data_IF_386889513916
#
_entry.id   IF_386889513916
#
_cell.length_a   1.000
_cell.length_b   1.000
_cell.length_c   1.000
_cell.angle_alpha   90.00
_cell.angle_beta   90.00
_cell.angle_gamma   90.00
#
_symmetry.space_group_name_H-M   'P 1'
#
loop_
_entity.id
_entity.type
_entity.pdbx_description
1 polymer ?
#
# COMPACT_ATOMS: atom_id res chain seq x y z
N UNK A 1 15.20 -1.74 -20.08
CA UNK A 1 15.79 -2.38 -18.73
C UNK A 1 16.47 -2.78 -19.20
N UNK A 2 17.63 -2.95 -17.82
CA UNK A 2 18.40 -3.51 -17.84
C UNK A 2 18.35 -5.17 -16.80
N UNK A 3 19.11 -5.76 -17.33
CA UNK A 3 18.24 -6.78 -16.56
C UNK A 3 19.66 -6.77 -15.31
N UNK A 4 18.61 -7.31 -13.58
CA UNK A 4 19.20 -6.74 -12.66
C UNK A 4 20.73 -7.36 -12.47
N UNK A 5 21.13 -8.94 -13.17
CA UNK A 5 22.17 -9.36 -13.31
C UNK A 5 23.40 -8.62 -14.54
N UNK A 6 23.10 -7.54 -15.36
CA UNK A 6 23.39 -6.92 -15.98
C UNK A 6 23.93 -5.65 -15.05
N UNK A 7 22.92 -4.65 -14.25
CA UNK A 7 22.72 -4.09 -13.71
C UNK A 7 24.64 -4.35 -12.54
N UNK A 8 24.02 -5.62 -12.26
CA UNK A 8 25.42 -6.40 -10.96
C UNK A 8 26.45 -6.18 -11.72
N UNK A 9 26.55 -6.69 -13.23
CA UNK A 9 27.91 -6.46 -13.55
C UNK A 9 28.84 -5.23 -13.42
N UNK A 10 26.98 -4.12 -13.81
CA UNK A 10 27.86 -2.78 -13.77
C UNK A 10 28.11 -2.05 -12.62
N UNK A 11 27.51 -2.66 -11.46
CA UNK A 11 27.72 -2.46 -9.80
C UNK A 11 29.55 -2.62 -9.80
N UNK A 12 29.32 -3.74 -10.15
CA UNK A 12 30.86 -4.92 -10.00
C UNK A 12 32.13 -4.20 -11.02
N UNK A 13 31.68 -3.94 -11.96
CA UNK A 13 32.84 -2.97 -12.91
C UNK A 13 33.25 -1.71 -12.67
N UNK A 14 31.85 -1.34 -12.42
CA UNK A 14 32.13 0.62 -11.55
C UNK A 14 32.56 0.27 -9.74
N UNK A 15 33.01 -0.64 -10.03
CA UNK A 15 33.89 -0.99 -8.71
C UNK A 15 34.44 0.48 -7.64
N UNK A 16 34.89 1.47 -8.53
CA UNK A 16 35.70 2.58 -8.45
C UNK A 16 34.77 3.99 -7.63
N UNK A 17 32.95 3.66 -8.34
CA UNK A 17 32.21 5.04 -7.55
C UNK A 17 32.01 4.93 -6.06
N UNK A 18 31.41 5.66 -6.03
CA UNK A 18 30.64 6.34 -4.88
C UNK A 18 29.64 4.97 -4.44
N UNK A 19 29.33 4.53 -3.67
CA UNK A 19 28.33 3.77 -3.53
C UNK A 19 26.66 4.63 -3.28
N UNK A 20 27.15 6.25 -3.13
CA UNK A 20 26.09 7.09 -3.02
C UNK A 20 25.49 7.84 -4.03
N UNK A 21 26.38 7.69 -5.39
CA UNK A 21 26.37 8.22 -6.54
C UNK A 21 25.32 6.52 -7.19
N UNK A 22 25.12 5.87 -6.65
CA UNK A 22 24.45 4.20 -7.54
C UNK A 22 22.86 4.72 -6.41
N UNK A 23 22.37 5.37 -5.90
CA UNK A 23 21.21 5.70 -5.25
C UNK A 23 19.88 5.99 -5.71
N UNK A 24 20.22 6.89 -6.74
CA UNK A 24 19.30 7.29 -8.07
C UNK A 24 18.90 5.93 -8.61
N UNK A 25 19.81 5.09 -9.12
CA UNK A 25 19.65 4.29 -9.85
C UNK A 25 19.03 2.59 -9.20
N UNK A 26 19.60 2.46 -8.36
CA UNK A 26 18.70 1.85 -7.29
C UNK A 26 17.54 1.42 -6.98
N UNK A 27 17.20 3.16 -6.47
CA UNK A 27 15.84 3.55 -6.31
C UNK A 27 14.57 3.22 -7.53
N UNK A 28 15.50 3.18 -8.87
CA UNK A 28 14.62 3.36 -9.67
C UNK A 28 14.03 1.87 -10.07
N UNK A 29 14.64 0.78 -9.83
CA UNK A 29 14.69 -0.52 -9.59
C UNK A 29 13.70 -1.54 -8.75
N UNK A 30 13.06 -1.84 -9.47
CA UNK A 30 11.80 -2.92 -8.68
C UNK A 30 11.86 -3.96 -8.30
N UNK A 31 10.98 -3.96 -7.01
CA UNK A 31 11.42 -4.52 -5.70
C UNK A 31 12.04 -5.89 -5.66
N UNK A 32 11.41 -6.85 -6.40
CA UNK A 32 12.21 -7.86 -6.78
C UNK A 32 13.12 -7.76 -6.99
N UNK A 33 13.71 -6.96 -7.85
CA UNK A 33 15.20 -6.81 -8.31
C UNK A 33 16.01 -6.56 -7.30
N UNK A 34 15.83 -5.17 -6.36
CA UNK A 34 16.71 -4.78 -4.85
C UNK A 34 16.49 -6.27 -4.05
N UNK A 35 15.70 -6.93 -3.82
CA UNK A 35 15.66 -8.24 -3.04
C UNK A 35 16.70 -9.22 -3.74
N UNK A 36 16.90 -9.37 -5.28
CA UNK A 36 18.05 -10.20 -5.57
C UNK A 36 19.44 -9.52 -5.37
N UNK A 37 19.49 -8.28 -5.56
CA UNK A 37 20.51 -7.65 -5.40
C UNK A 37 21.11 -7.63 -3.86
N UNK A 38 20.01 -7.55 -2.76
CA UNK A 38 20.42 -8.11 -1.22
C UNK A 38 21.09 -9.81 -1.11
N UNK A 39 20.65 -10.59 -1.81
CA UNK A 39 21.19 -12.13 -1.88
C UNK A 39 22.27 -11.70 -2.40
N UNK A 40 22.08 -11.31 -3.62
CA UNK A 40 24.24 -10.79 -4.13
C UNK A 40 24.86 -10.50 -3.59
N UNK A 41 24.45 -9.48 -3.08
CA UNK A 41 25.46 -8.77 -2.04
C UNK A 41 25.90 -9.61 -0.31
N UNK A 42 25.25 -10.18 -0.16
CA UNK A 42 25.20 -10.99 1.22
C UNK A 42 26.07 -12.53 0.51
N UNK A 43 26.00 -13.08 -0.98
CA UNK A 43 26.67 -14.49 -1.18
C UNK A 43 27.99 -13.48 -2.12
N UNK A 44 28.24 -12.71 -2.01
CA UNK A 44 29.68 -12.16 -2.15
C UNK A 44 30.43 -11.23 -1.22
N UNK A 45 29.74 -10.72 -0.10
CA UNK A 45 30.73 -10.05 0.45
C UNK A 45 31.84 -11.21 1.13
N UNK A 46 32.70 -10.54 1.27
CA UNK A 46 34.10 -10.96 2.20
C UNK A 46 34.90 -12.52 0.94
N UNK A 47 34.26 -12.47 0.39
CA UNK A 47 34.47 -13.52 -1.09
C UNK A 47 35.47 -12.37 -2.33
N UNK A 48 34.40 -11.87 -3.02
CA UNK A 48 35.22 -11.46 -4.27
C UNK A 48 35.55 -9.37 -3.76
N UNK A 49 36.49 -8.92 -4.32
CA UNK A 49 36.98 -7.90 -4.55
C UNK A 49 35.51 -6.57 -5.12
N UNK A 50 35.29 -5.66 -4.78
CA UNK A 50 36.15 -4.74 -3.33
C UNK A 50 34.98 -5.42 -2.97
N UNK A 51 35.50 -5.92 -1.25
CA UNK A 51 34.96 -6.34 -0.67
C UNK A 51 34.21 -5.70 0.48
N UNK A 52 34.52 -4.11 0.38
CA UNK A 52 33.70 -3.46 1.05
C UNK A 52 32.20 -2.63 0.38
N UNK A 53 32.25 -2.33 -1.14
CA UNK A 53 31.20 -1.97 -1.61
C UNK A 53 29.62 -2.83 -1.27
N UNK A 54 29.82 -4.19 -1.14
CA UNK A 54 28.54 -4.68 -0.85
C UNK A 54 28.02 -3.94 0.42
N UNK A 55 28.89 -4.40 1.45
CA UNK A 55 28.04 -4.02 2.76
C UNK A 55 27.60 -2.77 2.64
N UNK A 56 28.03 -1.43 1.96
CA UNK A 56 27.90 -0.38 1.10
C UNK A 56 26.33 -0.07 0.79
N UNK A 57 26.29 -1.20 -0.27
CA UNK A 57 24.94 -1.02 -1.27
C UNK A 57 24.20 -1.47 -0.64
N UNK A 58 24.53 -2.91 0.17
CA UNK A 58 23.54 -3.66 0.87
C UNK A 58 22.79 -2.73 2.20
N UNK A 59 23.40 -1.71 2.64
CA UNK A 59 23.05 -1.04 3.62
C UNK A 59 21.96 -0.11 3.02
N UNK A 60 22.31 0.85 1.41
CA UNK A 60 21.56 1.55 0.79
C UNK A 60 20.73 0.52 0.28
N UNK A 61 20.32 -0.39 -0.13
CA UNK A 61 19.19 -1.06 -0.31
C UNK A 61 18.14 -1.39 0.63
N UNK A 62 18.77 -1.71 1.79
CA UNK A 62 17.91 -2.00 3.10
C UNK A 62 17.21 -0.66 3.02
N UNK A 63 17.96 0.80 3.06
CA UNK A 63 17.05 2.01 3.32
C UNK A 63 16.09 2.20 2.62
N UNK A 64 16.29 1.92 1.34
CA UNK A 64 15.36 1.98 -0.22
C UNK A 64 14.24 1.42 0.17
N UNK A 65 14.32 0.42 0.68
CA UNK A 65 13.50 -0.93 0.85
C UNK A 65 12.47 -0.24 2.37
N UNK A 66 13.02 0.49 2.82
CA UNK A 66 12.02 1.21 4.09
C UNK A 66 11.60 2.54 3.30
N UNK A 67 12.30 2.83 2.62
CA UNK A 67 11.19 4.28 2.10
C UNK A 67 10.11 3.47 1.40
N UNK A 68 9.86 2.47 0.76
CA UNK A 68 9.01 1.62 0.39
C UNK A 68 7.27 0.89 0.81
N UNK A 69 8.26 0.58 2.68
CA UNK A 69 7.45 0.31 3.75
C UNK A 69 6.83 1.41 4.12
N UNK A 70 7.04 3.10 3.50
CA UNK A 70 6.43 3.93 3.65
C UNK A 70 6.99 4.91 5.27
N UNK A 71 8.27 4.51 5.50
CA UNK A 71 8.89 5.36 6.07
C UNK A 71 9.82 7.20 5.79
N UNK A 72 9.50 7.23 6.10
CA UNK A 72 10.84 8.38 6.05
C UNK A 72 11.84 8.03 6.38
N UNK A 73 13.17 8.29 5.45
CA UNK A 73 14.60 7.32 6.03
C UNK A 73 15.36 8.27 5.89
N UNK A 74 15.90 8.52 6.65
CA UNK A 74 17.57 9.04 6.70
C UNK A 74 18.78 8.20 6.76
N UNK A 75 19.73 8.35 5.48
CA UNK A 75 20.60 7.22 5.22
C UNK A 75 22.23 7.48 6.11
N UNK A 76 22.37 6.33 6.65
CA UNK A 76 23.83 6.48 7.37
C UNK A 76 24.92 6.69 6.95
N UNK A 77 25.77 7.87 7.29
CA UNK A 77 27.37 7.98 6.89
C UNK A 77 27.77 7.02 7.16
N UNK A 78 28.60 6.37 5.83
CA UNK A 78 29.48 4.58 6.02
C UNK A 78 29.98 4.71 7.12
N UNK A 79 29.96 3.68 7.59
CA UNK A 79 31.14 3.70 8.97
C UNK A 79 31.46 4.21 10.19
N UNK A 80 29.98 5.78 10.03
CA UNK A 80 29.91 6.40 11.30
C UNK A 80 28.17 6.17 11.39
N UNK A 81 28.15 5.76 13.16
CA UNK A 81 26.64 5.46 13.94
C UNK A 81 25.86 4.13 12.95
N UNK A 82 25.04 4.75 12.73
CA UNK A 82 24.05 3.53 12.36
C UNK A 82 23.66 3.91 10.72
N UNK A 83 23.48 2.33 9.97
CA UNK A 83 23.44 1.95 9.01
C UNK A 83 21.98 3.00 8.18
N UNK A 84 20.72 3.29 9.16
CA UNK A 84 20.01 3.99 8.47
C UNK A 84 18.98 4.57 10.01
N UNK A 85 18.20 5.28 9.64
CA UNK A 85 17.16 5.58 10.42
C UNK A 85 15.59 5.81 9.97
N UNK A 86 14.81 5.25 10.44
CA UNK A 86 13.17 5.34 9.99
C UNK A 86 12.19 6.06 10.74
N UNK A 87 11.89 6.75 10.12
CA UNK A 87 10.71 7.84 11.03
C UNK A 87 9.65 7.59 10.79
N UNK A 88 8.60 7.21 11.10
CA UNK A 88 6.80 7.58 11.19
C UNK A 88 6.30 7.71 12.32
N UNK A 89 5.70 9.27 11.81
CA UNK A 89 5.37 10.38 13.30
C UNK A 89 6.15 10.13 14.47
N UNK A 90 6.27 10.15 15.64
CA UNK A 90 6.83 10.14 16.62
C UNK A 90 7.75 9.02 16.60
N UNK A 91 7.78 8.03 15.85
CA UNK A 91 8.75 6.51 16.10
C UNK A 91 9.96 7.05 15.68
N UNK A 92 10.84 6.57 16.11
CA UNK A 92 12.09 6.48 15.36
C UNK A 92 12.76 5.19 15.76
N UNK A 93 13.28 4.28 14.21
CA UNK A 93 14.02 3.19 14.67
C UNK A 93 15.50 3.57 13.99
N UNK A 94 16.23 3.07 14.23
CA UNK A 94 17.34 2.61 14.38
C UNK A 94 17.67 1.39 12.93
N UNK A 95 18.16 1.44 12.35
CA UNK A 95 18.29 0.10 11.62
C UNK A 95 20.47 0.21 11.16
N UNK A 96 20.22 -0.82 11.53
CA UNK A 96 21.73 -1.80 11.38
C UNK A 96 21.47 -2.77 10.14
N UNK A 97 22.39 -2.86 9.46
CA UNK A 97 22.09 -4.38 8.37
C UNK A 97 23.41 -4.66 8.27
N UNK A 98 23.61 -6.09 8.10
CA UNK A 98 24.43 -6.78 7.78
C UNK A 98 24.47 -7.69 6.42
N UNK A 99 25.72 -7.91 5.75
CA UNK A 99 25.66 -8.95 4.94
C UNK A 99 25.61 -10.38 5.83
N UNK A 100 26.26 -10.84 6.29
CA UNK A 100 26.30 -11.89 7.47
C UNK A 100 26.34 -11.59 9.02
N UNK A 101 25.07 -12.67 9.39
CA UNK A 101 24.98 -12.39 10.92
C UNK A 101 26.46 -12.25 12.27
N UNK A 102 27.02 -13.13 11.70
CA UNK A 102 28.43 -13.63 12.54
C UNK A 102 28.83 -12.31 12.64
N UNK A 103 29.35 -11.39 12.20
CA UNK A 103 29.35 -9.78 12.72
C UNK A 103 28.47 -8.74 13.03
N UNK A 104 27.45 -9.32 13.01
CA UNK A 104 26.34 -8.72 13.87
C UNK A 104 26.41 -8.39 15.57
N UNK A 105 26.63 -7.57 15.93
CA UNK A 105 26.46 -6.84 17.29
C UNK A 105 25.29 -6.27 17.56
N UNK A 106 24.37 -6.75 18.38
CA UNK A 106 22.81 -6.36 18.69
C UNK A 106 23.12 -5.40 19.93
N UNK A 107 24.09 -5.16 20.76
CA UNK A 107 25.05 -4.31 21.69
C UNK A 107 24.61 -3.23 20.89
N UNK A 108 25.32 -3.12 19.81
CA UNK A 108 25.61 -1.34 18.96
C UNK A 108 24.46 -0.77 18.49
N UNK A 109 23.64 -1.67 18.17
CA UNK A 109 22.27 -1.11 18.02
C UNK A 109 21.34 -0.65 19.35
N UNK A 110 21.57 -1.41 20.46
CA UNK A 110 21.12 -0.89 21.78
C UNK A 110 21.16 0.16 22.03
N UNK A 111 23.11 0.58 21.88
CA UNK A 111 23.64 1.56 22.05
C UNK A 111 22.97 2.49 21.55
N UNK A 112 23.03 2.89 20.30
CA UNK A 112 22.53 3.89 19.21
C UNK A 112 21.33 4.44 19.58
N UNK A 113 20.02 3.04 19.93
CA UNK A 113 18.80 3.30 20.39
C UNK A 113 19.06 4.67 21.23
N UNK A 114 19.90 4.27 22.48
CA UNK A 114 20.03 4.58 23.75
C UNK A 114 20.61 5.91 23.63
N UNK A 115 21.65 6.42 22.88
CA UNK A 115 22.24 8.00 22.32
C UNK A 115 21.77 8.84 21.49
N UNK A 116 20.69 8.33 20.62
CA UNK A 116 19.30 8.20 19.65
C UNK A 116 18.51 9.11 20.18
N UNK A 117 17.77 8.46 21.45
CA UNK A 117 16.64 8.69 22.10
C UNK A 117 15.63 8.26 21.10
N UNK A 118 15.91 6.78 20.23
CA UNK A 118 15.34 6.30 19.50
C UNK A 118 14.12 5.13 19.94
N UNK A 119 13.15 4.51 19.68
CA UNK A 119 11.62 4.19 19.78
C UNK A 119 12.14 2.65 19.97
N UNK A 120 13.22 1.94 19.07
CA UNK A 120 13.40 0.68 18.90
C UNK A 120 14.84 0.57 18.08
N UNK A 121 15.65 -0.61 18.29
CA UNK A 121 16.74 -0.90 17.18
C UNK A 121 16.31 -2.30 16.13
N UNK A 122 16.51 -1.68 14.72
CA UNK A 122 16.10 -3.20 14.18
C UNK A 122 17.41 -3.67 12.92
N UNK A 123 18.09 -4.70 13.66
CA UNK A 123 19.04 -5.51 12.73
C UNK A 123 18.53 -6.07 11.63
N UNK A 124 19.11 -6.06 10.63
CA UNK A 124 18.58 -6.83 9.43
C UNK A 124 20.04 -7.69 9.20
N UNK A 125 19.45 -8.69 8.73
CA UNK A 125 20.94 -9.97 8.81
C UNK A 125 20.14 -10.91 7.01
N UNK A 126 20.72 -12.01 6.96
CA UNK A 126 20.41 -13.16 6.12
C UNK A 126 19.85 -14.41 7.38
N UNK A 127 20.69 -14.23 8.05
CA UNK A 127 20.23 -15.54 9.38
C UNK A 127 20.48 -14.59 10.98
N UNK A 128 19.92 -15.49 11.93
CA UNK A 128 20.61 -14.94 13.30
C UNK A 128 20.90 -16.20 13.95
N UNK A 129 21.90 -16.04 14.94
CA UNK A 129 22.40 -16.85 15.67
C UNK A 129 21.78 -16.87 16.91
N UNK A 130 21.90 -17.96 17.88
CA UNK A 130 21.30 -17.99 19.07
C UNK A 130 21.62 -16.46 20.15
N UNK A 131 22.88 -17.10 20.14
CA UNK A 131 23.62 -15.33 20.36
C UNK A 131 22.74 -14.26 20.17
N UNK A 132 22.62 -14.53 19.38
CA UNK A 132 22.15 -12.91 18.16
C UNK A 132 19.89 -12.49 19.42
N UNK A 133 19.50 -14.03 18.84
CA UNK A 133 18.39 -13.95 19.70
C UNK A 133 18.27 -13.57 21.19
N UNK A 134 19.54 -14.36 21.64
CA UNK A 134 19.17 -14.21 23.48
C UNK A 134 19.96 -12.77 23.65
N UNK A 135 20.75 -12.07 22.74
CA UNK A 135 21.06 -10.82 23.38
C UNK A 135 20.02 -9.61 22.59
N UNK A 136 18.85 -9.94 21.63
CA UNK A 136 17.96 -8.96 21.69
C UNK A 136 17.43 -9.11 22.43
N UNK A 137 16.55 -10.50 23.07
CA UNK A 137 15.88 -10.83 24.08
C UNK A 137 16.08 -9.77 25.28
N UNK A 138 17.46 -10.04 25.91
CA UNK A 138 17.99 -9.38 27.04
C UNK A 138 17.74 -7.91 27.03
N UNK A 139 18.19 -7.39 25.40
CA UNK A 139 18.08 -5.73 25.45
C UNK A 139 16.52 -5.42 25.62
N UNK A 140 15.92 -6.18 24.92
CA UNK A 140 14.27 -5.92 24.88
C UNK A 140 13.99 -4.73 23.97
N UNK A 141 14.83 -3.65 23.17
CA UNK A 141 14.56 -3.04 22.17
C UNK A 141 14.91 -2.93 20.99
N UNK A 142 15.45 -4.07 20.74
CA UNK A 142 16.43 -4.56 19.34
C UNK A 142 15.22 -5.84 19.06
N UNK A 143 14.62 -5.29 17.86
CA UNK A 143 14.37 -6.10 16.84
C UNK A 143 15.45 -7.02 16.13
N UNK A 144 14.79 -8.48 15.69
CA UNK A 144 15.58 -8.83 14.53
C UNK A 144 15.19 -9.54 13.53
N UNK A 145 15.18 -8.75 11.93
CA UNK A 145 14.18 -9.07 10.83
C UNK A 145 15.28 -9.90 9.40
N UNK A 146 14.92 -10.87 8.85
CA UNK A 146 15.29 -11.27 7.72
C UNK A 146 15.63 -11.02 6.63
N UNK A 147 16.60 -10.93 5.80
CA UNK A 147 16.68 -9.66 4.34
C UNK A 147 15.11 -10.88 3.42
N UNK A 148 14.72 -12.15 3.96
CA UNK A 148 13.62 -12.89 3.50
C UNK A 148 12.66 -11.80 4.33
N UNK A 149 12.41 -12.08 5.33
CA UNK A 149 11.93 -11.28 6.36
C UNK A 149 11.17 -10.23 5.70
N UNK A 150 11.95 -9.42 5.49
CA UNK A 150 12.27 -7.94 5.04
C UNK A 150 11.52 -8.07 3.25
N UNK A 151 11.58 -9.07 3.01
CA UNK A 151 11.41 -9.04 0.98
C UNK A 151 9.89 -9.58 1.43
N UNK A 152 8.94 -9.84 2.43
CA UNK A 152 7.61 -10.77 2.61
C UNK A 152 7.17 -9.17 3.07
N UNK A 153 7.40 -8.26 3.96
CA UNK A 153 7.03 -7.07 4.67
C UNK A 153 6.64 -6.44 3.13
N UNK A 154 7.63 -6.17 2.70
CA UNK A 154 7.52 -5.66 1.25
C UNK A 154 6.21 -6.00 0.29
N UNK A 155 6.40 -7.56 -0.03
CA UNK A 155 5.64 -8.24 -0.89
C UNK A 155 3.83 -7.63 0.21
N UNK A 156 4.09 -7.72 1.14
CA UNK A 156 2.51 -7.66 1.69
C UNK A 156 2.03 -6.27 1.83
N UNK A 157 3.22 -4.98 1.66
CA UNK A 157 3.44 -3.90 2.19
C UNK A 157 2.55 -3.27 0.37
N UNK A 158 3.52 -3.95 -0.49
CA UNK A 158 3.04 -3.33 -2.17
C UNK A 158 1.99 -4.13 -2.34
N UNK A 159 1.38 -5.43 -1.82
CA UNK A 159 -0.08 -6.42 -2.10
C UNK A 159 -1.17 -5.68 -1.40
N UNK A 160 -1.11 -4.19 -0.58
CA UNK A 160 -1.67 -3.14 0.03
C UNK A 160 -2.63 -4.26 1.33
N UNK A 161 -1.71 -5.26 1.51
CA UNK A 161 -2.03 -6.26 2.74
C UNK A 161 -1.73 -5.60 4.21
N UNK A 162 -0.64 -4.80 4.40
CA UNK A 162 -0.35 -3.87 5.43
C UNK A 162 -0.73 -2.26 5.64
N UNK A 163 -0.64 -1.42 6.63
CA UNK A 163 -0.57 -0.28 6.56
C UNK A 163 1.18 -0.44 6.91
N UNK A 164 1.74 0.73 7.00
CA UNK A 164 2.70 1.40 7.33
C UNK A 164 2.38 1.47 8.90
N UNK A 165 1.30 2.08 9.68
CA UNK A 165 0.92 1.73 10.96
C UNK A 165 0.82 0.57 11.68
N UNK A 166 0.71 -0.76 10.47
CA UNK A 166 0.57 -1.73 11.43
C UNK A 166 2.20 -2.53 11.21
N UNK A 167 2.75 -1.62 9.97
CA UNK A 167 4.33 -2.58 9.87
C UNK A 167 5.33 -1.65 11.35
N UNK A 168 4.45 -0.39 11.90
CA UNK A 168 5.42 -0.09 12.86
C UNK A 168 4.47 -0.71 13.95
N UNK A 169 3.95 -1.24 14.44
CA UNK A 169 3.19 -2.20 15.50
C UNK A 169 4.01 -3.57 15.37
N UNK A 170 4.69 -4.08 14.25
CA UNK A 170 5.50 -5.17 14.06
C UNK A 170 6.95 -5.07 14.11
N UNK A 171 7.35 -4.02 14.02
CA UNK A 171 8.46 -3.54 13.90
C UNK A 171 9.55 -2.95 15.21
N UNK A 172 8.33 -2.13 16.11
CA UNK A 172 8.66 -1.64 17.04
C UNK A 172 8.24 -2.84 18.46
N UNK A 173 9.41 -2.80 19.25
CA UNK A 173 8.86 -3.62 20.40
C UNK A 173 7.69 -3.17 21.26
N UNK A 174 6.56 -3.63 21.31
CA UNK A 174 5.44 -3.38 22.33
C UNK A 174 5.22 -4.59 23.23
N UNK A 175 5.91 -4.28 24.27
CA UNK A 175 5.14 -4.13 25.73
C UNK A 175 3.72 -4.40 25.91
N UNK A 176 2.74 -4.84 25.22
CA UNK A 176 1.49 -5.27 25.30
C UNK A 176 0.72 -6.71 25.71
N UNK A 177 0.75 -6.93 26.72
CA UNK A 177 -0.32 -8.16 27.23
C UNK A 177 -1.57 -8.12 26.19
N UNK A 178 -1.90 -7.31 25.98
CA UNK A 178 -3.04 -7.11 24.98
C UNK A 178 -2.50 -8.08 23.54
N UNK A 179 -3.31 -9.29 22.98
CA UNK A 179 -3.04 -9.64 21.63
C UNK A 179 -3.59 -9.23 20.67
N UNK A 180 -5.07 -7.88 20.86
CA UNK A 180 -5.88 -7.67 20.00
C UNK A 180 -4.90 -6.71 18.44
N UNK A 181 -3.81 -6.62 18.92
CA UNK A 181 -2.94 -5.92 18.00
C UNK A 181 -2.39 -6.71 17.02
N UNK A 182 -1.99 -8.02 17.22
CA UNK A 182 -1.76 -9.55 16.58
C UNK A 182 -3.10 -9.67 15.46
N UNK A 183 -4.26 -9.88 16.39
CA UNK A 183 -5.57 -10.34 15.04
C UNK A 183 -5.54 -9.22 14.46
N UNK A 184 -5.87 -7.66 15.14
CA UNK A 184 -5.68 -6.97 13.57
C UNK A 184 -4.80 -7.18 12.55
N UNK A 185 -3.32 -7.29 12.73
CA UNK A 185 -2.84 -7.77 11.90
C UNK A 185 -3.01 -9.01 11.02
N UNK A 186 -3.36 -10.28 11.43
CA UNK A 186 -3.78 -11.41 11.01
C UNK A 186 -5.14 -10.81 10.19
N UNK A 187 -5.79 -10.69 11.01
CA UNK A 187 -6.93 -10.20 9.96
C UNK A 187 -7.08 -9.40 8.74
N UNK A 188 -6.35 -7.66 9.04
CA UNK A 188 -5.59 -7.42 7.86
C UNK A 188 -5.17 -8.15 6.46
N UNK A 189 -4.17 -9.25 6.92
CA UNK A 189 -3.79 -9.95 5.67
C UNK A 189 -4.65 -10.98 5.47
N UNK A 190 -5.48 -11.96 6.32
CA UNK A 190 -6.34 -13.07 5.99
C UNK A 190 -7.71 -12.74 5.14
N UNK A 191 -8.14 -11.69 6.02
CA UNK A 191 -9.53 -11.17 5.01
C UNK A 191 -8.93 -11.15 3.40
N UNK A 192 -9.12 -12.20 2.48
CA UNK A 192 -8.88 -11.64 1.54
C UNK A 192 -9.46 -10.31 0.73
N UNK A 193 -8.74 -9.55 0.31
CA UNK A 193 -9.11 -8.01 -0.14
C UNK A 193 -10.28 -8.29 -1.08
N UNK A 194 -10.96 -8.03 -1.76
CA UNK A 194 -11.79 -7.89 -2.99
C UNK A 194 -10.98 -7.59 -3.73
N UNK A 195 -10.97 -7.87 -4.85
CA UNK A 195 -9.44 -7.80 -5.34
C UNK A 195 -9.39 -5.93 -5.81
N UNK A 196 -8.24 -5.60 -6.04
CA UNK A 196 -8.25 -4.38 -6.32
C UNK A 196 -8.69 -4.23 -7.33
N UNK A 197 -10.06 -3.27 -7.04
CA UNK A 197 -10.53 -2.82 -8.16
C UNK A 197 -9.89 -1.84 -9.27
N UNK A 198 -9.49 -2.36 -10.12
CA UNK A 198 -8.63 -1.40 -10.76
C UNK A 198 -9.10 -0.45 -11.13
N UNK A 199 -8.00 0.92 -11.20
CA UNK A 199 -8.35 2.41 -11.63
C UNK A 199 -8.82 1.74 -13.12
N UNK A 200 -9.78 2.48 -13.17
CA UNK A 200 -10.75 2.49 -14.15
C UNK A 200 -10.17 2.71 -15.41
N UNK A 201 -9.78 1.75 -17.05
CA UNK A 201 -9.16 2.76 -17.95
C UNK A 201 -10.23 3.91 -18.22
N UNK A 202 -9.50 4.78 -18.53
CA UNK A 202 -9.67 6.18 -19.33
C UNK A 202 -10.44 5.75 -20.50
N UNK A 203 -11.38 6.19 -21.01
CA UNK A 203 -12.11 5.73 -22.21
C UNK A 203 -11.41 5.85 -23.23
N UNK A 204 -10.41 4.37 -23.89
CA UNK A 204 -10.04 4.31 -25.46
C UNK A 204 -11.77 4.14 -26.10
N UNK A 205 -11.71 5.00 -27.18
CA UNK A 205 -13.34 4.87 -27.79
C UNK A 205 -13.09 3.23 -28.26
N UNK A 206 -14.62 2.53 -28.36
CA UNK A 206 -14.58 1.25 -27.84
C UNK A 206 -14.22 0.33 -29.14
N UNK A 207 -13.65 -0.54 -29.34
CA UNK A 207 -13.70 -1.81 -30.48
C UNK A 207 -15.06 -2.30 -30.01
N UNK A 208 -16.09 -3.09 -31.61
CA UNK A 208 -17.07 -2.95 -31.51
C UNK A 208 -17.25 -4.54 -31.52
N UNK A 209 -17.49 -4.88 -29.60
CA UNK A 209 -18.43 -6.05 -29.36
C UNK A 209 -19.17 -5.42 -28.54
N UNK A 210 -20.73 -6.60 -28.40
CA UNK A 210 -21.81 -6.12 -28.16
C UNK A 210 -21.85 -5.57 -26.84
N UNK A 211 -23.19 -4.68 -27.03
CA UNK A 211 -23.53 -3.62 -25.83
C UNK A 211 -23.83 -4.43 -24.84
N UNK A 212 -23.18 -3.84 -23.42
CA UNK A 212 -23.49 -5.04 -22.09
C UNK A 212 -24.69 -4.31 -21.81
N UNK A 213 -25.64 -4.98 -20.89
CA UNK A 213 -27.10 -5.00 -20.31
C UNK A 213 -26.72 -4.44 -19.05
N UNK A 214 -27.72 -4.06 -18.32
CA UNK A 214 -27.84 -4.44 -17.19
C UNK A 214 -28.08 -5.41 -16.04
N UNK A 215 -29.29 -5.92 -16.79
CA UNK A 215 -29.44 -7.52 -16.57
C UNK A 215 -27.36 -8.73 -16.21
N UNK A 216 -26.43 -8.19 -17.23
CA UNK A 216 -25.50 -8.89 -17.10
C UNK A 216 -24.36 -7.98 -16.16
N UNK A 217 -25.04 -7.05 -15.39
CA UNK A 217 -24.60 -6.78 -14.17
C UNK A 217 -24.80 -7.46 -12.68
N UNK A 218 -26.03 -7.10 -13.10
CA UNK A 218 -27.05 -7.76 -11.89
C UNK A 218 -27.01 -9.25 -11.84
N UNK A 219 -26.73 -10.25 -12.81
CA UNK A 219 -26.61 -11.41 -12.66
C UNK A 219 -25.22 -11.82 -11.77
N UNK A 220 -24.22 -10.84 -11.21
CA UNK A 220 -23.26 -11.12 -10.68
C UNK A 220 -23.59 -11.19 -9.21
N UNK A 221 -24.83 -10.41 -8.32
CA UNK A 221 -25.21 -10.25 -7.16
C UNK A 221 -25.54 -11.35 -6.65
N UNK A 222 -25.02 -11.81 -6.02
CA UNK A 222 -25.69 -12.90 -4.94
C UNK A 222 -26.78 -13.00 -4.00
N UNK A 223 -26.55 -11.66 -3.37
CA UNK A 223 -27.61 -11.10 -2.31
C UNK A 223 -28.89 -10.03 -2.98
N UNK A 224 -30.06 -10.57 -3.61
CA UNK A 224 -31.51 -10.11 -4.02
C UNK A 224 -31.37 -8.81 -3.17
N UNK A 225 -31.28 -8.78 -2.15
CA UNK A 225 -31.39 -7.40 -1.55
C UNK A 225 -30.73 -6.06 -2.21
N UNK A 226 -29.79 -6.10 -2.74
CA UNK A 226 -28.56 -5.89 -3.94
C UNK A 226 -29.43 -5.06 -5.01
N UNK A 227 -29.78 -6.03 -5.60
CA UNK A 227 -30.71 -5.57 -6.76
C UNK A 227 -32.02 -5.05 -6.68
N UNK A 228 -32.95 -5.52 -5.53
CA UNK A 228 -34.11 -4.36 -5.22
C UNK A 228 -33.33 -2.85 -4.89
N UNK A 229 -32.54 -3.05 -3.94
CA UNK A 229 -32.10 -1.22 -3.49
C UNK A 229 -31.49 -0.41 -5.08
N UNK A 230 -30.71 -1.11 -5.91
CA UNK A 230 -30.67 -0.42 -6.94
C UNK A 230 -32.09 -0.20 -7.87
N UNK A 231 -32.68 -0.96 -7.97
CA UNK A 231 -33.98 -0.64 -8.66
C UNK A 231 -34.55 0.34 -7.82
N UNK A 232 -34.79 0.49 -6.79
CA UNK A 232 -35.57 1.47 -5.77
C UNK A 232 -34.15 2.99 -6.10
N UNK A 233 -33.43 2.71 -6.55
CA UNK A 233 -32.46 4.06 -6.41
C UNK A 233 -32.21 4.65 -7.61
N UNK A 234 -33.04 3.92 -8.90
CA UNK A 234 -32.86 3.82 -10.57
C UNK A 234 -34.53 4.56 -10.39
N UNK A 235 -35.02 3.85 -9.78
CA UNK A 235 -36.53 4.43 -9.79
C UNK A 235 -36.47 5.85 -9.24
N UNK A 236 -36.32 6.01 -8.20
CA UNK A 236 -36.16 7.55 -7.55
C UNK A 236 -35.29 8.83 -8.35
N UNK A 237 -33.89 8.27 -9.01
CA UNK A 237 -33.73 9.24 -9.92
C UNK A 237 -34.04 9.10 -11.33
N UNK A 238 -35.13 8.23 -11.62
CA UNK A 238 -35.67 8.76 -12.83
C UNK A 238 -36.96 9.53 -12.30
N UNK A 239 -37.44 9.55 -11.20
CA UNK A 239 -38.37 10.29 -10.72
C UNK A 239 -38.35 11.52 -10.31
N UNK A 240 -36.80 12.24 -10.08
CA UNK A 240 -36.46 13.20 -9.90
C UNK A 240 -36.19 14.07 -11.06
N UNK A 241 -35.59 13.25 -11.81
CA UNK A 241 -35.09 13.82 -13.51
C UNK A 241 -35.65 12.78 -14.64
N UNK A 242 -36.48 12.55 -15.72
CA UNK A 242 -36.53 11.23 -16.41
C UNK A 242 -35.51 11.27 -17.62
N UNK A 243 -34.70 11.97 -17.83
CA UNK A 243 -33.90 12.51 -18.38
C UNK A 243 -32.69 11.87 -18.15
N UNK A 244 -32.73 11.50 -17.12
CA UNK A 244 -31.53 10.41 -16.38
C UNK A 244 -31.06 8.93 -17.03
N UNK A 245 -30.35 9.05 -17.68
CA UNK A 245 -29.82 7.60 -18.24
C UNK A 245 -28.65 6.79 -17.35
N UNK A 246 -28.92 5.43 -17.12
CA UNK A 246 -28.41 4.45 -16.35
C UNK A 246 -27.91 3.96 -18.08
N UNK A 247 -26.86 3.84 -17.89
CA UNK A 247 -25.82 3.21 -19.39
C UNK A 247 -24.91 2.13 -19.04
N UNK A 248 -25.19 0.93 -19.28
CA UNK A 248 -23.93 -0.18 -19.16
C UNK A 248 -22.96 0.04 -20.08
N UNK A 249 -21.81 -0.30 -19.04
CA UNK A 249 -20.74 -0.42 -19.38
C UNK A 249 -20.09 -1.86 -19.14
N UNK A 250 -18.70 -2.46 -19.60
CA UNK A 250 -18.53 -2.91 -19.57
C UNK A 250 -18.06 -3.98 -17.81
N UNK A 251 -17.99 -2.78 -17.06
CA UNK A 251 -17.82 -2.94 -15.46
C UNK A 251 -18.32 -2.30 -14.88
N UNK A 252 -19.07 -1.71 -15.02
CA UNK A 252 -20.05 -0.72 -14.65
C UNK A 252 -21.32 0.13 -15.00
N UNK A 253 -22.02 0.76 -14.17
CA UNK A 253 -23.62 1.50 -14.76
C UNK A 253 -23.39 2.53 -14.71
N UNK A 254 -23.18 3.50 -16.04
CA UNK A 254 -22.59 5.17 -15.25
C UNK A 254 -24.04 5.73 -15.30
N UNK A 255 -24.12 6.54 -14.57
CA UNK A 255 -25.36 7.50 -14.34
C UNK A 255 -25.30 9.13 -14.61
N UNK A 256 -26.02 9.49 -15.44
CA UNK A 256 -25.60 10.25 -16.42
C UNK A 256 -26.83 11.42 -16.98
N UNK A 257 -26.74 12.70 -17.50
CA UNK A 257 -27.93 13.38 -18.41
C UNK A 257 -27.02 13.85 -19.55
N UNK A 258 -26.52 15.00 -19.11
CA UNK A 258 -25.44 15.75 -19.99
C UNK A 258 -24.22 14.86 -19.87
N UNK A 259 -23.21 15.43 -18.01
CA UNK A 259 -22.43 14.59 -17.92
C UNK A 259 -22.18 12.99 -16.96
N UNK A 260 -22.19 12.27 -16.37
CA UNK A 260 -21.52 11.50 -15.40
C UNK A 260 -21.72 12.07 -14.01
N UNK A 261 -22.35 12.06 -13.26
CA UNK A 261 -22.47 12.21 -11.86
C UNK A 261 -22.43 11.06 -10.69
N UNK A 262 -22.64 9.90 -11.33
CA UNK A 262 -21.70 8.69 -10.73
C UNK A 262 -21.74 7.57 -11.89
N UNK A 263 -21.26 6.60 -11.13
CA UNK A 263 -20.88 5.68 -11.68
C UNK A 263 -21.43 3.78 -10.53
N UNK A 264 -21.80 3.32 -10.65
CA UNK A 264 -22.24 2.46 -10.06
C UNK A 264 -22.06 0.78 -10.10
N UNK A 265 -21.07 0.02 -9.77
CA UNK A 265 -20.20 -1.47 -9.83
C UNK A 265 -21.05 -2.49 -8.36
N UNK A 266 -21.26 -3.34 -9.55
CA UNK A 266 -21.80 -4.54 -8.12
C UNK A 266 -20.71 -5.36 -7.82
N UNK A 267 -21.15 -6.13 -6.85
CA UNK A 267 -20.14 -7.34 -6.32
C UNK A 267 -21.17 -8.37 -5.91
N UNK A 268 -20.79 -9.55 -5.50
CA UNK A 268 -21.43 -10.35 -4.71
C UNK A 268 -22.66 -10.40 -4.17
N UNK A 269 -22.05 -9.08 -3.02
CA UNK A 269 -23.34 -8.91 -1.64
C UNK A 269 -23.53 -7.17 -1.63
N UNK A 270 -22.80 -6.29 -2.39
CA UNK A 270 -22.80 -4.89 -2.10
C UNK A 270 -22.70 -4.13 -3.50
N UNK A 271 -23.62 -3.16 -3.53
CA UNK A 271 -23.18 -2.13 -4.46
C UNK A 271 -22.20 -0.53 -4.32
N UNK A 272 -21.19 -0.59 -4.71
CA UNK A 272 -20.52 0.62 -4.83
C UNK A 272 -20.75 1.51 -5.59
N UNK A 273 -21.05 2.56 -5.29
CA UNK A 273 -21.50 3.91 -5.98
C UNK A 273 -20.12 4.72 -5.88
N UNK A 274 -19.83 5.07 -6.88
CA UNK A 274 -18.37 6.43 -6.50
C UNK A 274 -19.65 7.69 -7.73
N UNK A 275 -19.71 8.77 -6.48
CA UNK A 275 -20.47 10.22 -6.18
C UNK A 275 -19.52 11.28 -6.70
N UNK A 276 -20.24 11.69 -7.81
CA UNK A 276 -18.66 12.73 -8.39
C UNK A 276 -19.28 14.08 -7.81
N UNK A 277 -18.64 14.17 -6.23
CA UNK A 277 -19.09 15.30 -5.07
C UNK A 277 -17.79 15.37 -4.42
N UNK A 278 -17.27 16.35 -3.85
CA UNK A 278 -16.04 16.35 -2.42
C UNK A 278 -16.76 15.34 -1.89
N UNK A 279 -15.60 14.72 -1.07
CA UNK A 279 -15.78 13.41 0.31
C UNK A 279 -16.42 14.54 1.58
N UNK A 280 -16.10 16.14 1.64
CA UNK A 280 -16.82 16.87 2.82
C UNK A 280 -18.15 16.81 2.62
N UNK A 281 -18.77 16.97 1.35
CA UNK A 281 -20.27 17.29 1.14
C UNK A 281 -20.84 16.08 1.03
N UNK A 282 -20.58 14.86 0.91
CA UNK A 282 -20.74 13.11 0.47
C UNK A 282 -21.09 13.38 2.56
N UNK A 283 -19.99 13.48 3.25
CA UNK A 283 -20.11 12.96 4.30
C UNK A 283 -20.96 13.75 5.21
N UNK A 284 -21.17 14.75 4.67
CA UNK A 284 -22.64 16.01 5.28
C UNK A 284 -23.54 14.94 5.06
N UNK A 285 -24.06 14.13 3.68
CA UNK A 285 -24.88 13.78 3.71
C UNK A 285 -25.22 12.25 3.90
N UNK A 286 -24.38 11.34 3.63
CA UNK A 286 -23.81 10.32 4.10
C UNK A 286 -23.51 10.12 5.71
N UNK A 287 -24.40 9.32 6.27
CA UNK A 287 -24.17 8.97 7.70
C UNK A 287 -23.94 7.32 8.06
N UNK A 288 -24.73 6.48 7.41
CA UNK A 288 -25.07 5.48 7.98
C UNK A 288 -24.28 4.31 6.76
N UNK A 289 -24.34 5.03 5.84
CA UNK A 289 -23.50 3.87 5.02
C UNK A 289 -21.71 4.13 5.14
N UNK A 290 -21.14 2.89 4.48
CA UNK A 290 -19.48 3.31 4.65
C UNK A 290 -19.14 4.47 3.07
N UNK A 291 -18.33 5.41 3.75
CA UNK A 291 -18.23 5.91 2.64
C UNK A 291 -16.21 6.07 2.61
N UNK A 292 -15.74 6.09 1.34
CA UNK A 292 -14.21 6.11 1.43
C UNK A 292 -13.75 7.56 0.95
N UNK A 293 -13.17 8.02 0.95
CA UNK A 293 -12.43 9.65 0.38
C UNK A 293 -11.27 8.47 -0.84
N UNK A 294 -11.61 8.88 -2.07
CA UNK A 294 -10.57 8.56 -2.89
C UNK A 294 -9.63 9.45 -2.99
N UNK A 295 -8.43 8.96 -3.25
CA UNK A 295 -7.40 9.36 -3.64
C UNK A 295 -7.28 10.75 -4.28
N UNK A 296 -5.87 11.02 -4.30
CA UNK A 296 -5.82 12.30 -5.63
C UNK A 296 -6.15 12.25 -6.98
N UNK A 297 -4.93 10.46 -7.35
CA UNK A 297 -5.25 10.50 -8.43
C UNK A 297 -6.05 9.65 -8.98
N UNK A 298 -7.19 9.08 -8.24
CA UNK A 298 -8.35 8.40 -8.55
C UNK A 298 -9.20 9.53 -9.03
N UNK A 299 -9.33 10.57 -8.10
CA UNK A 299 -9.91 11.67 -8.66
C UNK A 299 -9.70 12.62 -9.89
N UNK A 300 -8.41 12.89 -10.00
CA UNK A 300 -7.99 13.34 -11.26
C UNK A 300 -8.50 12.53 -12.62
N UNK A 301 -8.66 10.94 -12.27
CA UNK A 301 -8.43 10.23 -13.02
C UNK A 301 -10.25 10.51 -13.94
N UNK A 302 -11.17 10.22 -12.45
CA UNK A 302 -12.27 10.66 -13.01
C UNK A 302 -12.85 12.22 -13.26
N UNK A 303 -11.98 13.02 -13.44
CA UNK A 303 -12.04 13.94 -13.34
C UNK A 303 -12.27 15.21 -12.67
N UNK A 304 -12.90 14.63 -11.81
CA UNK A 304 -13.35 15.71 -10.54
C UNK A 304 -13.27 15.18 -9.40
N UNK A 305 -13.63 16.12 -7.87
CA UNK A 305 -13.68 15.52 -6.87
C UNK A 305 -14.66 14.26 -6.84
N UNK A 306 -14.67 13.56 -5.96
CA UNK A 306 -15.42 12.09 -5.96
C UNK A 306 -15.20 11.84 -4.83
N UNK A 307 -16.36 10.60 -4.07
CA UNK A 307 -16.01 9.29 -2.99
C UNK A 307 -16.72 8.29 -3.64
N UNK A 308 -16.54 7.36 -2.63
CA UNK A 308 -17.36 5.94 -2.46
C UNK A 308 -18.50 5.67 -1.48
N UNK A 309 -19.56 5.73 -1.56
CA UNK A 309 -20.01 4.86 -0.90
C UNK A 309 -20.68 3.25 -0.96
N UNK A 310 -20.82 2.68 -0.67
CA UNK A 310 -21.18 1.30 0.20
C UNK A 310 -22.35 1.40 0.46
N UNK A 311 -23.35 0.23 -0.49
CA UNK A 311 -24.61 0.26 -0.29
C UNK A 311 -24.86 -1.71 -0.31
N UNK A 312 -25.02 -1.97 1.18
CA UNK A 312 -25.69 -3.50 1.22
C UNK A 312 -27.43 -4.11 0.82
N UNK A 313 -28.06 -3.21 1.91
CA UNK A 313 -29.41 -3.12 1.26
C UNK A 313 -30.00 -2.16 1.11
N UNK A 314 -31.46 -1.75 1.54
CA UNK A 314 -32.49 -0.91 0.97
C UNK A 314 -32.38 0.59 2.50
N UNK A 315 -31.83 -0.55 3.58
CA UNK A 315 -31.58 0.07 5.05
C UNK A 315 -30.92 1.71 4.89
N UNK A 316 -31.66 3.17 4.90
CA UNK A 316 -31.37 4.56 4.88
C UNK A 316 -30.78 4.84 3.30
N UNK A 317 -31.76 4.21 2.69
CA UNK A 317 -30.97 4.68 0.79
C UNK A 317 -31.38 6.05 1.03
N UNK A 318 -32.23 6.85 1.87
CA UNK A 318 -32.66 8.11 1.37
C UNK A 318 -31.52 8.80 1.13
N UNK A 319 -30.75 8.57 2.22
CA UNK A 319 -29.54 9.20 2.67
C UNK A 319 -28.65 9.51 1.12
N UNK A 320 -28.38 8.14 0.23
CA UNK A 320 -27.61 8.04 -0.61
C UNK A 320 -28.47 8.79 -2.14
N UNK A 321 -29.79 8.41 -2.37
CA UNK A 321 -30.45 9.36 -2.95
C UNK A 321 -30.47 10.60 -3.04
N UNK A 322 -29.96 11.18 -1.86
CA UNK A 322 -29.93 12.73 -1.94
C UNK A 322 -28.14 13.21 -2.17
N UNK A 323 -27.59 11.97 -2.14
CA UNK A 323 -26.42 12.39 -2.89
C UNK A 323 -26.31 12.34 -4.28
N UNK A 324 -26.88 11.46 -4.70
CA UNK A 324 -26.90 11.53 -6.22
C UNK A 324 -27.38 12.29 -6.50
N UNK A 325 -28.71 13.52 -6.22
CA UNK A 325 -29.67 14.32 -6.48
C UNK A 325 -28.50 15.80 -6.37
N UNK A 326 -27.73 15.62 -5.53
CA UNK A 326 -26.61 16.65 -5.08
C UNK A 326 -25.51 16.54 -5.95
N UNK A 327 -24.84 15.66 -6.85
CA UNK A 327 -24.16 15.23 -7.61
C UNK A 327 -24.53 15.34 -8.72
N UNK A 328 -25.92 15.38 -9.23
CA UNK A 328 -27.02 15.64 -10.61
C UNK A 328 -26.52 17.28 -10.74
N UNK A 329 -27.30 18.06 -9.19
CA UNK A 329 -27.32 19.72 -9.42
C UNK A 329 -25.95 20.03 -9.64
N UNK A 330 -24.87 19.49 -8.75
CA UNK A 330 -23.26 19.86 -9.23
C UNK A 330 -22.67 19.85 -10.51
N UNK A 331 -23.33 18.77 -11.50
CA UNK A 331 -22.80 18.37 -12.47
C UNK A 331 -23.68 19.21 -13.81
N UNK A 332 -24.61 20.06 -13.60
CA UNK A 332 -25.48 20.65 -14.35
C UNK A 332 -25.66 21.88 -13.64
N UNK A 333 -24.59 22.35 -12.97
CA UNK A 333 -24.82 23.52 -13.20
C UNK A 333 -23.42 24.46 -14.15
#
# INVERSE_FOLDING_TARGET
>A
MIPAEKFLETIVEKAKMDPREMRAELKALPTDGLIRLLGFCQERAGRDLPRRNYGLVHQDIVNILGERLGFTVEFGDYEKGPDGIWSYGDVKIIVESKTSSAWLQVRQVHDYVRELNASSGLAIAPEFTEDNLMAARSYGDVRLLTTNGLGRLLELKEGDRLTTDSLVKILVPVESVKLDYFIDIIYAIAKPRAAPEKPVEKPGKPPELGKPTEEQHLKKVVKGEVVATYEKIKQAMLRFDPEIKFIPQKYYIAVRKTRNFAYMRFSKAKMRIVVMLPYEVGSGLIKKHPLIKLSQAVQDWYGAPCFRVIVESEADLEEVVKALEEAYRHAHK
#
